data_IF_868903526327
#
_entry.id   IF_868903526327
#
_cell.length_a   1.000
_cell.length_b   1.000
_cell.length_c   1.000
_cell.angle_alpha   90.00
_cell.angle_beta   90.00
_cell.angle_gamma   90.00
#
_symmetry.space_group_name_H-M   'P 1'
#
loop_
_entity.id
_entity.type
_entity.pdbx_description
1 polymer ?
#
# COMPACT_ATOMS: atom_id res chain seq x y z
N UNK A 1 -12.07 18.81 -12.14
CA UNK A 1 -11.66 17.16 -11.71
C UNK A 1 -10.22 17.80 -10.66
N UNK A 2 -10.22 17.65 -9.44
CA UNK A 2 -9.43 18.07 -8.64
C UNK A 2 -8.45 16.68 -8.77
N UNK A 3 -7.52 16.92 -7.99
CA UNK A 3 -6.41 15.19 -7.94
C UNK A 3 -6.93 14.83 -6.93
N UNK A 4 -7.96 15.37 -5.78
CA UNK A 4 -8.22 14.21 -4.65
C UNK A 4 -9.33 13.23 -5.10
N UNK A 5 -10.03 13.73 -6.30
CA UNK A 5 -11.29 13.21 -6.79
C UNK A 5 -10.73 11.46 -7.43
N UNK A 6 -9.10 11.45 -7.57
CA UNK A 6 -8.67 10.18 -7.84
C UNK A 6 -8.39 9.32 -6.42
N UNK A 7 -8.72 9.50 -5.20
CA UNK A 7 -8.41 9.38 -4.28
C UNK A 7 -8.83 7.71 -4.33
N UNK A 8 -9.95 7.09 -4.45
CA UNK A 8 -10.46 6.02 -4.19
C UNK A 8 -9.91 5.41 -5.65
N UNK A 9 -9.57 5.73 -6.82
CA UNK A 9 -8.91 5.12 -7.86
C UNK A 9 -7.67 4.73 -7.38
N UNK A 10 -6.81 5.68 -6.52
CA UNK A 10 -5.43 5.02 -6.06
C UNK A 10 -5.51 4.26 -4.88
N UNK A 11 -6.04 4.24 -4.27
CA UNK A 11 -6.47 3.28 -2.85
C UNK A 11 -6.57 2.08 -3.22
N UNK A 12 -7.28 1.43 -4.03
CA UNK A 12 -7.48 0.33 -4.47
C UNK A 12 -6.11 -0.45 -5.30
N UNK A 13 -5.41 0.00 -5.59
CA UNK A 13 -4.23 -0.35 -6.31
C UNK A 13 -3.23 -1.20 -5.04
N UNK A 14 -2.89 -0.23 -4.16
CA UNK A 14 -1.78 -0.86 -3.07
C UNK A 14 -2.04 -2.35 -2.45
N UNK A 15 -3.48 -1.97 -1.83
CA UNK A 15 -4.14 -3.61 -1.29
C UNK A 15 -4.07 -4.44 -2.07
N UNK A 16 -4.18 -5.12 -3.47
CA UNK A 16 -4.41 -5.93 -4.74
C UNK A 16 -2.91 -6.13 -4.68
N UNK A 17 -2.15 -4.69 -4.75
CA UNK A 17 -0.64 -5.02 -5.34
C UNK A 17 0.58 -6.00 -4.46
N UNK A 18 0.10 -5.11 -3.42
CA UNK A 18 0.92 -5.72 -2.24
C UNK A 18 0.35 -7.11 -1.66
N UNK A 19 -0.92 -7.36 -1.75
CA UNK A 19 -1.46 -8.44 -1.96
C UNK A 19 -0.68 -10.05 -2.51
N UNK A 20 -0.75 -9.40 -3.94
CA UNK A 20 -0.29 -10.04 -5.46
C UNK A 20 1.19 -10.86 -5.11
N UNK A 21 1.99 -9.42 -4.59
CA UNK A 21 3.31 -9.81 -3.77
C UNK A 21 3.67 -10.59 -2.98
N UNK A 22 2.87 -10.42 -2.05
CA UNK A 22 2.58 -11.99 -1.35
C UNK A 22 2.86 -13.34 -1.92
N UNK A 23 1.59 -13.32 -2.85
CA UNK A 23 0.97 -14.32 -3.49
C UNK A 23 2.45 -14.90 -4.40
N UNK A 24 3.35 -13.85 -5.16
CA UNK A 24 4.10 -14.26 -5.60
C UNK A 24 5.33 -15.21 -5.01
N UNK A 25 5.85 -14.19 -3.77
CA UNK A 25 6.93 -14.44 -2.72
C UNK A 25 6.23 -15.69 -2.67
N UNK A 26 5.36 -16.37 -2.12
CA UNK A 26 5.13 -17.29 -1.45
C UNK A 26 4.97 -18.49 -2.54
N UNK A 27 4.41 -18.44 -3.81
CA UNK A 27 4.58 -19.19 -5.07
C UNK A 27 6.27 -19.83 -5.05
N UNK A 28 7.04 -18.63 -4.88
CA UNK A 28 8.16 -18.71 -5.19
C UNK A 28 9.30 -19.45 -4.42
N UNK A 29 8.25 -19.48 -3.03
CA UNK A 29 9.15 -21.09 -2.64
C UNK A 29 9.32 -22.55 -3.19
N UNK A 30 8.40 -22.77 -4.08
CA UNK A 30 8.01 -23.92 -4.94
C UNK A 30 8.60 -23.84 -5.98
N UNK A 31 8.00 -22.76 -6.94
CA UNK A 31 8.19 -22.34 -8.01
C UNK A 31 9.61 -21.85 -8.44
N UNK A 32 10.07 -22.55 -8.97
CA UNK A 32 11.60 -22.01 -9.26
C UNK A 32 12.11 -21.09 -10.14
N UNK A 33 10.95 -21.18 -11.69
CA UNK A 33 10.92 -20.58 -12.52
C UNK A 33 10.91 -18.96 -12.46
N UNK A 34 10.17 -18.88 -10.91
CA UNK A 34 9.23 -17.43 -11.38
C UNK A 34 10.70 -16.53 -10.75
N UNK A 35 10.96 -15.56 -11.40
CA UNK A 35 12.08 -14.43 -11.53
C UNK A 35 11.91 -13.78 -10.45
N UNK A 36 12.81 -12.86 -9.53
CA UNK A 36 12.86 -12.32 -8.32
C UNK A 36 12.43 -11.18 -8.74
N UNK A 37 12.60 -10.49 -9.75
CA UNK A 37 12.05 -9.22 -10.76
C UNK A 37 11.10 -8.70 -10.38
N UNK A 38 10.20 -9.47 -10.92
CA UNK A 38 8.90 -9.64 -11.05
C UNK A 38 8.18 -8.78 -10.08
N UNK A 39 8.55 -9.50 -8.45
CA UNK A 39 8.23 -8.67 -7.03
C UNK A 39 8.80 -7.52 -6.80
N UNK A 40 9.53 -7.28 -7.55
CA UNK A 40 10.39 -5.92 -7.46
C UNK A 40 9.64 -4.69 -8.03
N UNK A 41 9.38 -5.13 -9.25
CA UNK A 41 8.39 -4.35 -10.43
C UNK A 41 7.10 -3.96 -9.81
N UNK A 42 6.12 -4.79 -9.37
CA UNK A 42 5.37 -4.81 -8.72
C UNK A 42 5.17 -3.67 -7.11
N UNK A 43 6.28 -4.16 -6.58
CA UNK A 43 6.46 -2.95 -5.32
C UNK A 43 6.65 -1.88 -5.74
N UNK A 44 7.47 -1.56 -6.73
CA UNK A 44 7.49 -0.45 -7.45
C UNK A 44 6.52 0.71 -7.81
N UNK A 45 6.00 -0.32 -8.83
CA UNK A 45 4.38 0.33 -8.94
C UNK A 45 3.50 0.66 -7.76
N UNK A 46 3.48 -0.68 -6.85
CA UNK A 46 2.49 -0.48 -5.42
C UNK A 46 3.38 0.60 -4.77
N UNK A 47 4.02 0.72 -4.80
CA UNK A 47 4.77 2.07 -4.08
C UNK A 47 4.91 3.50 -4.43
N UNK A 48 4.74 3.77 -5.81
CA UNK A 48 3.95 4.64 -6.70
C UNK A 48 2.52 5.27 -6.54
N UNK A 49 1.49 3.72 -6.36
CA UNK A 49 0.16 4.19 -6.72
C UNK A 49 0.15 4.30 -4.96
N UNK A 50 0.48 3.74 -3.81
CA UNK A 50 0.32 4.67 -2.51
C UNK A 50 0.78 5.75 -1.90
N UNK A 51 2.36 6.09 -2.74
CA UNK A 51 2.04 7.84 -2.83
C UNK A 51 0.86 8.33 -3.88
N UNK A 52 0.58 7.99 -4.18
CA UNK A 52 -0.36 9.08 -5.24
C UNK A 52 -1.74 8.88 -4.01
N UNK A 53 -2.00 7.94 -3.96
CA UNK A 53 -3.36 7.54 -2.98
C UNK A 53 -2.73 8.66 -1.57
N UNK A 54 -1.66 8.70 -0.62
CA UNK A 54 -1.75 9.22 0.24
C UNK A 54 -1.48 10.92 -0.06
N UNK A 55 -0.97 11.16 -1.48
CA UNK A 55 -1.11 12.76 -1.29
C UNK A 55 -2.55 13.34 -1.98
N UNK A 56 -3.25 12.33 -2.51
CA UNK A 56 -4.72 12.29 -3.59
C UNK A 56 -5.70 13.02 -1.98
N UNK A 57 -5.14 11.94 -0.93
CA UNK A 57 -6.26 11.72 0.33
C UNK A 57 -6.04 12.93 1.02
N UNK A 58 -5.11 13.51 1.36
CA UNK A 58 -4.29 14.88 2.11
C UNK A 58 -5.27 16.34 1.48
N UNK A 59 -5.71 16.26 0.19
CA UNK A 59 -6.49 17.26 -0.47
C UNK A 59 -8.00 16.97 -0.13
N UNK A 60 -8.74 15.52 0.17
CA UNK A 60 -9.89 15.54 0.32
C UNK A 60 -9.90 15.60 1.96
N UNK A 61 -9.22 15.40 2.40
CA UNK A 61 -9.07 15.71 4.26
C UNK A 61 -9.04 17.58 4.30
N UNK A 62 -8.41 18.01 3.52
CA UNK A 62 -8.39 19.78 3.78
C UNK A 62 -9.75 20.00 3.25
N UNK A 63 -10.80 19.62 3.08
CA UNK A 63 -12.48 20.14 2.75
C UNK A 63 -13.17 19.90 3.86
N UNK A 64 -12.53 18.39 4.95
CA UNK A 64 -13.63 18.18 6.10
C UNK A 64 -13.28 19.06 7.12
N UNK A 65 -14.11 19.30 7.81
CA UNK A 65 -14.48 20.26 9.02
C UNK A 65 -15.11 19.84 10.21
N UNK A 66 -15.75 18.49 10.04
CA UNK A 66 -15.98 17.45 11.60
C UNK A 66 -15.17 17.25 11.99
N UNK A 67 -15.08 17.52 13.23
CA UNK A 67 -13.57 17.39 13.74
C UNK A 67 -14.11 16.01 15.17
N UNK A 68 -15.20 14.86 14.70
CA UNK A 68 -15.21 13.60 15.27
C UNK A 68 -14.79 12.80 14.23
N UNK A 69 -15.21 13.02 12.57
CA UNK A 69 -14.87 12.47 11.60
C UNK A 69 -13.37 12.79 11.65
N UNK A 70 -12.66 13.61 11.29
CA UNK A 70 -11.15 14.03 11.35
C UNK A 70 -10.49 12.90 12.40
N UNK A 71 -10.72 12.46 12.90
CA UNK A 71 -10.22 11.62 14.24
C UNK A 71 -9.73 10.42 13.44
N UNK A 72 -11.25 9.54 12.91
CA UNK A 72 -11.21 8.50 12.10
C UNK A 72 -10.44 8.38 10.79
N UNK A 73 -10.05 9.85 10.16
CA UNK A 73 -9.33 9.50 9.24
C UNK A 73 -7.81 10.18 9.29
N UNK A 74 -7.95 10.82 10.47
CA UNK A 74 -6.34 10.94 10.68
C UNK A 74 -5.82 9.63 11.26
N UNK A 75 -6.86 8.86 11.47
CA UNK A 75 -6.45 6.99 12.19
C UNK A 75 -5.91 6.39 10.35
N UNK A 76 -6.80 6.37 9.83
CA UNK A 76 -6.58 5.87 8.61
C UNK A 76 -5.51 6.65 7.49
N UNK A 77 -5.59 7.95 7.27
CA UNK A 77 -3.99 8.54 6.93
C UNK A 77 -2.75 7.84 7.63
N UNK A 78 -2.62 7.97 8.84
CA UNK A 78 -1.79 7.16 9.69
C UNK A 78 -1.05 6.06 9.13
N UNK A 79 -2.22 4.97 9.41
CA UNK A 79 -1.76 3.92 8.38
C UNK A 79 -2.07 3.74 6.83
N UNK A 80 -2.09 4.75 5.62
CA UNK A 80 -1.87 5.07 4.86
C UNK A 80 -0.37 5.26 4.36
N UNK A 81 0.20 6.40 5.53
CA UNK A 81 1.61 6.73 5.50
C UNK A 81 2.43 5.76 5.89
N UNK A 82 2.02 4.88 6.90
CA UNK A 82 3.03 3.92 7.43
C UNK A 82 3.20 2.85 5.97
N UNK A 83 2.55 2.41 5.35
CA UNK A 83 1.85 1.45 4.15
C UNK A 83 2.98 2.21 3.11
N UNK A 84 2.87 3.63 2.93
CA UNK A 84 3.85 4.00 1.77
C UNK A 84 5.59 4.02 2.22
N UNK A 85 5.73 4.80 3.01
CA UNK A 85 6.79 4.62 3.78
C UNK A 85 7.92 3.18 3.99
N UNK A 86 6.58 2.50 4.39
CA UNK A 86 6.96 0.82 4.55
C UNK A 86 7.55 0.23 3.28
N UNK A 87 6.70 0.62 2.15
CA UNK A 87 6.90 -0.01 0.65
C UNK A 87 8.00 0.64 0.04
N UNK A 88 8.05 2.03 0.74
CA UNK A 88 9.63 2.80 -0.04
C UNK A 88 10.59 2.27 0.77
N UNK A 89 10.84 1.84 1.62
CA UNK A 89 12.16 0.96 2.33
C UNK A 89 11.89 -0.31 1.83
N UNK A 90 10.50 -1.16 1.91
CA UNK A 90 10.72 -2.77 1.24
C UNK A 90 11.66 -2.36 -0.17
N UNK A 91 11.25 -1.26 -0.93
CA UNK A 91 11.84 -0.91 -2.49
C UNK A 91 13.63 -0.83 -2.50
N UNK A 92 13.75 -0.01 -1.56
CA UNK A 92 15.30 0.12 -1.36
C UNK A 92 15.90 -1.18 -1.36
N UNK A 93 15.16 -1.95 0.01
CA UNK A 93 15.91 -3.40 0.54
C UNK A 93 15.71 -4.33 -0.89
N UNK A 94 14.92 -4.42 -1.38
CA UNK A 94 14.12 -5.33 -2.51
C UNK A 94 15.10 -5.24 -3.91
N UNK A 95 15.77 -3.73 -3.76
CA UNK A 95 16.53 -3.23 -4.90
C UNK A 95 18.03 -3.46 -4.66
N UNK A 96 18.77 -3.20 -3.19
CA UNK A 96 19.57 -3.71 -3.04
C UNK A 96 19.95 -5.39 -2.62
N UNK A 97 18.96 -6.07 -2.42
CA UNK A 97 19.14 -7.01 -2.11
C UNK A 97 19.29 -7.59 -3.89
N UNK A 98 18.50 -7.24 -4.54
CA UNK A 98 18.81 -7.54 -6.47
C UNK A 98 20.15 -7.18 -6.89
N UNK A 99 20.49 -6.20 -6.96
CA UNK A 99 21.68 -5.78 -7.00
C UNK A 99 22.80 -6.73 -6.73
N UNK A 100 22.77 -6.84 -5.12
CA UNK A 100 23.67 -8.30 -4.55
C UNK A 100 23.67 -9.70 -5.38
N UNK A 101 22.79 -9.51 -6.10
CA UNK A 101 21.92 -11.28 -6.61
C UNK A 101 21.87 -11.79 -5.26
N UNK A 102 21.63 -11.15 -4.24
CA UNK A 102 20.79 -11.97 -3.07
C UNK A 102 19.63 -12.38 -2.84
N UNK A 103 18.60 -13.72 -3.06
CA UNK A 103 17.71 -13.69 -3.07
C UNK A 103 16.92 -14.39 -1.85
N UNK A 104 17.10 -13.04 -0.83
CA UNK A 104 16.50 -14.38 0.65
C UNK A 104 15.17 -14.36 0.68
N UNK A 105 14.33 -15.15 -0.03
CA UNK A 105 12.99 -15.78 -0.04
C UNK A 105 12.43 -15.41 1.47
N UNK A 106 12.78 -16.02 2.40
CA UNK A 106 12.32 -15.63 3.87
C UNK A 106 12.07 -14.41 4.26
N UNK A 107 13.50 -13.97 4.15
CA UNK A 107 13.52 -12.22 4.63
C UNK A 107 12.18 -11.68 3.48
N UNK A 108 12.08 -11.56 2.26
CA UNK A 108 11.52 -10.87 1.61
C UNK A 108 9.84 -11.16 1.52
N UNK A 109 9.34 -12.65 1.72
CA UNK A 109 8.41 -13.37 2.54
C UNK A 109 7.60 -12.33 3.68
N UNK A 110 9.06 -12.50 4.96
CA UNK A 110 8.88 -12.34 6.21
C UNK A 110 8.35 -10.32 5.88
N UNK A 111 9.05 -9.67 5.39
CA UNK A 111 8.73 -8.39 5.54
C UNK A 111 7.53 -7.75 4.49
N UNK A 112 7.04 -8.63 3.30
CA UNK A 112 6.00 -8.53 3.04
C UNK A 112 4.70 -8.39 3.60
N UNK A 113 4.83 -9.60 4.75
CA UNK A 113 3.46 -10.34 5.33
C UNK A 113 3.61 -9.09 6.59
N UNK A 114 3.75 -8.64 6.95
CA UNK A 114 4.30 -7.33 7.37
C UNK A 114 3.39 -6.38 7.06
N UNK A 115 3.95 -5.89 5.62
CA UNK A 115 3.26 -4.79 4.91
C UNK A 115 1.68 -5.47 4.29
N UNK A 116 1.26 -7.22 4.67
CA UNK A 116 -0.33 -6.99 4.01
C UNK A 116 -1.11 -7.36 5.17
N UNK A 117 -0.32 -6.89 6.91
CA UNK A 117 -1.47 -6.94 7.45
C UNK A 117 -1.48 -5.91 7.96
N UNK A 118 -0.71 -4.50 7.54
CA UNK A 118 -0.95 -2.89 8.15
C UNK A 118 -1.94 -2.37 6.58
N UNK A 119 -1.54 -3.09 5.51
CA UNK A 119 -2.79 -2.83 4.44
C UNK A 119 -4.20 -3.49 4.57
N UNK A 120 -4.10 -4.21 4.59
CA UNK A 120 -5.71 -4.45 5.21
C UNK A 120 -6.18 -3.89 6.39
N UNK A 121 -5.55 -3.41 7.29
CA UNK A 121 -6.06 -2.75 8.53
C UNK A 121 -6.61 -1.02 8.11
N UNK A 122 -5.77 -0.40 6.96
CA UNK A 122 -6.14 0.52 6.17
C UNK A 122 -6.98 0.54 5.27
N UNK A 123 -6.97 -0.67 4.83
CA UNK A 123 -8.31 -1.20 4.02
C UNK A 123 -9.66 -1.31 4.80
N UNK A 124 -9.54 -2.14 5.74
CA UNK A 124 -10.59 -1.67 7.04
C UNK A 124 -11.42 -0.50 7.53
N UNK A 125 -10.29 0.57 7.80
CA UNK A 125 -10.54 1.90 8.13
C UNK A 125 -11.08 2.30 6.78
N UNK A 126 -10.44 2.25 5.39
CA UNK A 126 -10.85 2.51 4.30
C UNK A 126 -12.49 2.85 4.51
N UNK A 127 -13.01 1.62 4.41
CA UNK A 127 -14.32 0.74 4.06
C UNK A 127 -15.14 1.16 4.95
N UNK A 128 -14.11 1.78 6.43
CA UNK A 128 -15.42 1.98 7.35
C UNK A 128 -15.69 3.83 7.18
N UNK A 129 -15.11 4.24 6.34
CA UNK A 129 -14.50 5.96 6.01
C UNK A 129 -16.20 5.77 5.30
N UNK A 130 -16.24 5.32 4.35
CA UNK A 130 -17.50 4.77 3.07
C UNK A 130 -17.95 4.34 3.70
N UNK A 131 -18.36 3.12 4.57
CA UNK A 131 -19.82 2.26 4.26
C UNK A 131 -20.96 3.01 5.96
N UNK A 132 -19.44 3.68 6.71
CA UNK A 132 -20.22 3.80 7.97
C UNK A 132 -20.85 5.50 8.12
N UNK A 133 -19.19 6.37 7.48
CA UNK A 133 -20.34 7.58 7.55
C UNK A 133 -19.82 8.54 6.23
N UNK A 134 -20.26 7.77 5.17
CA UNK A 134 -20.69 7.94 3.85
C UNK A 134 -20.14 8.93 3.33
N UNK A 135 -18.27 8.76 3.45
CA UNK A 135 -17.56 10.00 2.70
C UNK A 135 -17.15 9.03 1.36
N UNK A 136 -18.10 9.70 0.38
CA UNK A 136 -17.77 9.49 -0.74
C UNK A 136 -16.81 10.56 -1.60
N UNK A 137 -16.03 10.38 -2.37
CA UNK A 137 -14.91 11.39 -2.96
C UNK A 137 -15.95 12.43 -3.58
N UNK A 138 -16.77 13.91 -3.48
CA UNK A 138 -16.89 14.05 -4.40
C UNK A 138 -16.11 14.65 -5.99
#
# INVERSE_FOLDING_TARGET
>A
MNFGDFHFFFTHFPIALICLIGIIELLRLFIKTIPSFMSLIILFISTLMSFLSVQSGQIEKSIITDQNLLRIIEKHETLGNIVMWYSIVLLFVWFLLHLKKNDNKSLKLFLIFILIIIVIQTGFLGGELVHKYQIYSQ
#
